data_IF_706421510147
#
_entry.id   IF_706421510147
#
_cell.length_a   1.000
_cell.length_b   1.000
_cell.length_c   1.000
_cell.angle_alpha   90.00
_cell.angle_beta   90.00
_cell.angle_gamma   90.00
#
_symmetry.space_group_name_H-M   'P 1'
#
loop_
_entity.id
_entity.type
_entity.pdbx_description
1 polymer ?
#
# COMPACT_ATOMS: atom_id res chain seq x y z
N UNK A 1 17.58 9.39 -1.47
CA UNK A 1 16.55 8.31 -0.31
C UNK A 1 15.75 7.66 -1.85
N UNK A 2 14.96 6.23 -1.43
CA UNK A 2 14.75 5.34 -2.70
C UNK A 2 13.12 5.59 -1.84
N UNK A 3 12.10 6.12 -2.39
CA UNK A 3 10.90 6.29 -2.04
C UNK A 3 9.68 5.75 -2.53
N UNK A 4 9.37 4.39 -2.32
CA UNK A 4 8.72 3.41 -3.57
C UNK A 4 7.39 3.34 -2.88
N UNK A 5 6.18 3.57 -4.15
CA UNK A 5 4.93 3.36 -3.75
C UNK A 5 4.60 1.94 -4.25
N UNK A 6 4.32 1.22 -3.29
CA UNK A 6 3.44 -0.18 -3.94
C UNK A 6 2.04 -0.32 -4.13
N UNK A 7 1.55 -0.08 -5.14
CA UNK A 7 0.40 -0.19 -6.03
C UNK A 7 -0.02 -1.60 -6.32
N UNK A 8 -1.50 -1.71 -6.00
CA UNK A 8 -2.33 -2.80 -6.68
C UNK A 8 -3.49 -3.37 -5.94
N UNK A 9 -4.04 -4.04 -6.22
CA UNK A 9 -5.84 -4.35 -5.25
C UNK A 9 -5.28 -5.12 -4.08
N UNK A 10 -6.26 -5.22 -3.24
CA UNK A 10 -6.19 -6.15 -2.18
C UNK A 10 -6.21 -7.74 -2.63
N UNK A 11 -5.16 -8.21 -1.75
CA UNK A 11 -4.77 -9.48 -2.44
C UNK A 11 -3.40 -9.87 -3.13
N UNK A 12 -2.92 -8.79 -4.03
CA UNK A 12 -2.03 -8.67 -4.69
C UNK A 12 -1.04 -8.98 -4.43
N UNK A 13 -0.42 -8.74 -3.09
CA UNK A 13 0.74 -9.73 -2.46
C UNK A 13 1.58 -8.57 -2.00
N UNK A 14 1.20 -7.15 -2.11
CA UNK A 14 1.93 -6.06 -1.79
C UNK A 14 2.72 -6.48 -0.53
N UNK A 15 1.91 -6.65 0.37
CA UNK A 15 2.52 -6.69 2.08
C UNK A 15 4.27 -8.10 2.31
N UNK A 16 3.67 -8.81 0.99
CA UNK A 16 4.90 -9.96 0.95
C UNK A 16 6.08 -9.58 0.28
N UNK A 17 5.80 -8.78 -1.09
CA UNK A 17 7.10 -8.02 -1.63
C UNK A 17 7.64 -7.30 -0.59
N UNK A 18 7.14 -6.09 0.13
CA UNK A 18 7.50 -5.57 0.69
C UNK A 18 8.54 -5.64 1.90
N UNK A 19 8.40 -6.63 2.31
CA UNK A 19 9.52 -7.57 3.47
C UNK A 19 10.58 -7.55 2.63
N UNK A 20 10.33 -8.36 1.69
CA UNK A 20 11.86 -8.83 0.80
C UNK A 20 12.69 -7.62 0.37
N UNK A 21 11.82 -6.46 -0.23
CA UNK A 21 12.36 -5.54 -0.49
C UNK A 21 12.78 -4.06 0.88
N UNK A 22 12.25 -3.90 1.77
CA UNK A 22 12.27 -3.59 3.04
C UNK A 22 13.79 -4.45 3.76
N UNK A 23 14.23 -5.66 2.99
CA UNK A 23 15.63 -6.29 4.05
C UNK A 23 16.36 -6.08 2.32
N UNK A 24 16.50 -6.21 1.45
CA UNK A 24 17.43 -6.10 0.63
C UNK A 24 17.48 -4.50 -0.03
N UNK A 25 16.80 -3.54 0.42
CA UNK A 25 17.05 -1.93 -0.04
C UNK A 25 17.43 -1.21 1.21
N UNK A 26 17.42 -1.77 2.49
CA UNK A 26 17.38 -1.27 3.72
C UNK A 26 16.46 -0.26 3.50
N UNK A 27 15.25 -0.48 3.11
CA UNK A 27 13.60 0.48 3.18
C UNK A 27 12.87 -0.06 4.54
N UNK A 28 12.25 0.89 4.48
CA UNK A 28 11.12 1.14 5.79
C UNK A 28 9.52 1.19 5.16
N UNK A 29 9.39 -0.30 5.44
CA UNK A 29 7.51 0.21 4.88
C UNK A 29 6.59 0.29 5.93
N UNK A 30 5.64 1.46 5.10
CA UNK A 30 4.59 1.79 5.92
C UNK A 30 3.74 1.30 5.34
N UNK A 31 2.79 0.69 6.05
CA UNK A 31 1.48 0.05 5.67
C UNK A 31 0.39 0.40 6.43
N UNK A 32 -0.13 1.27 5.65
CA UNK A 32 -1.34 2.41 6.37
C UNK A 32 -2.84 1.10 7.06
N UNK A 33 -2.80 0.24 6.09
CA UNK A 33 -3.51 -0.91 6.57
C UNK A 33 -3.14 -1.64 7.98
N UNK A 34 -1.88 -1.89 8.53
CA UNK A 34 -1.26 -2.50 9.07
C UNK A 34 -1.20 -1.07 10.21
N UNK A 35 -1.31 -0.33 10.23
CA UNK A 35 -1.34 1.11 11.44
C UNK A 35 -2.75 0.98 11.71
N UNK A 36 -3.78 1.14 10.76
CA UNK A 36 -4.97 0.64 11.41
C UNK A 36 -5.35 -0.26 11.67
N UNK A 37 -5.08 -1.28 11.86
CA UNK A 37 -5.28 -2.64 12.50
C UNK A 37 -4.93 -2.66 13.74
N UNK A 38 -3.59 -2.27 13.85
CA UNK A 38 -2.87 -2.08 15.13
C UNK A 38 -3.88 -1.04 15.99
N UNK A 39 -3.89 0.03 15.40
CA UNK A 39 -5.06 1.18 16.23
C UNK A 39 -6.44 0.29 16.68
N UNK A 40 -6.94 -0.70 15.89
CA UNK A 40 -8.12 -0.94 16.22
C UNK A 40 -7.89 -2.34 17.36
N UNK A 41 -6.84 -3.03 17.17
CA UNK A 41 -6.75 -4.14 17.89
C UNK A 41 -6.31 -3.46 19.42
N UNK A 42 -5.94 -2.49 19.94
CA UNK A 42 -5.92 -1.16 21.17
C UNK A 42 -6.84 -0.55 21.25
N UNK A 43 -7.80 -0.46 20.69
CA UNK A 43 -8.93 -0.30 21.04
C UNK A 43 -8.64 1.64 20.94
N UNK A 44 -8.08 2.15 19.93
CA UNK A 44 -7.90 3.66 20.06
C UNK A 44 -9.14 4.26 19.03
N UNK A 45 -9.31 5.45 19.54
CA UNK A 45 -10.00 6.14 18.96
C UNK A 45 -9.93 6.25 17.47
N UNK A 46 -8.71 6.39 16.87
CA UNK A 46 -8.49 5.98 15.39
C UNK A 46 -8.99 4.23 15.12
N UNK A 47 -8.36 4.09 16.04
CA UNK A 47 -9.12 3.07 15.60
C UNK A 47 -10.72 2.17 15.22
N UNK A 48 -11.20 2.60 16.55
CA UNK A 48 -12.87 2.49 16.24
C UNK A 48 -13.16 3.38 14.95
N UNK A 49 -13.02 4.40 14.58
CA UNK A 49 -13.30 5.10 13.39
C UNK A 49 -12.88 3.87 12.32
N UNK A 50 -11.65 3.87 12.12
CA UNK A 50 -11.09 3.15 10.83
C UNK A 50 -12.28 1.86 11.00
N UNK A 51 -12.21 1.22 11.54
CA UNK A 51 -13.14 -0.25 11.80
C UNK A 51 -14.75 0.28 11.00
N UNK A 52 -15.30 1.61 11.38
CA UNK A 52 -16.64 1.56 10.25
C UNK A 52 -16.28 1.89 9.26
N UNK A 53 -15.37 1.89 8.83
CA UNK A 53 -14.98 1.87 6.97
C UNK A 53 -14.88 0.67 6.40
N UNK A 54 -13.51 0.21 7.21
CA UNK A 54 -12.97 -1.41 6.86
C UNK A 54 -14.09 -2.71 6.88
N UNK A 55 -14.98 -2.23 7.86
CA UNK A 55 -15.63 -3.17 8.02
C UNK A 55 -16.55 -3.38 6.41
N UNK A 56 -16.83 -2.41 6.00
CA UNK A 56 -17.75 -2.29 4.98
C UNK A 56 -17.03 -2.32 3.56
N UNK A 57 -15.83 -2.46 4.10
CA UNK A 57 -14.27 -2.27 2.69
C UNK A 57 -14.21 -1.23 2.09
N UNK A 58 -14.60 -0.06 2.89
CA UNK A 58 -14.70 1.62 2.31
C UNK A 58 -13.19 1.90 2.97
N UNK A 59 -12.73 3.35 2.21
CA UNK A 59 -11.68 3.62 2.68
C UNK A 59 -11.95 4.43 3.92
N UNK A 60 -11.00 4.91 4.89
CA UNK A 60 -10.61 6.16 5.52
C UNK A 60 -10.84 6.92 5.27
N UNK A 61 -10.95 8.38 5.75
CA UNK A 61 -11.24 9.44 5.06
C UNK A 61 -9.83 9.88 4.91
N UNK A 62 -9.21 10.87 4.01
CA UNK A 62 -7.93 11.20 3.20
C UNK A 62 -6.89 12.02 4.29
N UNK A 63 -7.72 12.79 4.89
CA UNK A 63 -7.13 13.85 5.74
C UNK A 63 -6.61 12.75 7.29
N UNK A 64 -7.19 12.09 7.67
CA UNK A 64 -7.07 11.02 8.79
C UNK A 64 -6.09 9.98 8.72
N UNK A 65 -5.49 9.58 7.05
CA UNK A 65 -5.49 8.43 6.72
C UNK A 65 -3.64 9.30 6.63
N UNK A 66 -3.37 10.53 5.76
CA UNK A 66 -2.75 11.33 5.64
C UNK A 66 -1.76 11.77 6.80
N UNK A 67 -2.97 12.47 7.77
CA UNK A 67 -2.05 12.71 9.35
C UNK A 67 -1.28 11.25 9.90
N UNK A 68 -2.22 10.63 9.80
CA UNK A 68 -1.30 9.23 10.56
C UNK A 68 -0.11 8.42 9.56
N UNK A 69 -0.02 8.72 8.34
CA UNK A 69 1.19 8.66 7.64
C UNK A 69 2.30 9.71 7.91
N UNK A 70 1.95 11.14 8.25
CA UNK A 70 3.34 11.93 8.62
C UNK A 70 3.58 11.99 9.58
N UNK A 71 2.73 11.68 10.68
CA UNK A 71 3.39 10.93 12.26
C UNK A 71 4.16 10.17 12.07
N UNK A 72 3.69 8.44 11.33
CA UNK A 72 4.47 8.06 11.06
C UNK A 72 6.07 7.95 10.59
N UNK A 73 6.00 8.68 9.11
CA UNK A 73 7.45 8.85 8.80
C UNK A 73 8.15 9.72 9.69
N UNK A 74 7.90 10.45 10.52
CA UNK A 74 8.77 11.10 11.85
C UNK A 74 9.42 9.79 12.51
N UNK A 75 8.56 9.41 12.72
CA UNK A 75 9.36 8.28 13.87
C UNK A 75 10.56 7.34 13.14
N UNK A 76 10.83 7.37 12.27
CA UNK A 76 11.79 6.14 10.80
C UNK A 76 12.55 6.93 11.00
N UNK A 77 13.69 7.06 11.28
CA UNK A 77 15.43 7.34 10.60
C UNK A 77 16.58 6.04 10.33
N UNK A 78 17.54 6.26 9.92
CA UNK A 78 18.60 5.43 9.28
C UNK A 78 17.79 4.88 8.45
N UNK A 79 17.28 4.78 7.72
CA UNK A 79 16.67 3.72 6.65
C UNK A 79 17.11 4.98 4.99
N UNK A 80 17.14 3.76 4.03
CA UNK A 80 17.89 4.09 2.52
C UNK A 80 16.65 4.96 2.09
N UNK A 81 15.36 4.81 2.91
CA UNK A 81 13.76 5.26 1.75
C UNK A 81 12.89 4.53 2.29
N UNK A 82 11.74 5.25 2.10
CA UNK A 82 9.92 4.01 2.61
C UNK A 82 10.02 3.18 1.44
N UNK A 83 8.72 2.19 1.66
CA UNK A 83 8.00 2.00 0.91
C UNK A 83 6.60 2.51 1.39
N UNK A 84 5.79 3.05 0.55
CA UNK A 84 3.99 3.00 1.09
C UNK A 84 3.64 2.03 0.37
N UNK A 85 2.81 1.11 1.53
CA UNK A 85 1.85 -0.18 0.80
C UNK A 85 0.44 0.15 1.07
N UNK A 86 -0.64 0.30 0.89
CA UNK A 86 -1.70 0.92 0.93
C UNK A 86 -1.72 2.23 1.01
N UNK A 87 -1.03 3.22 1.03
CA UNK A 87 -1.14 4.55 0.40
C UNK A 87 -0.13 5.04 -0.92
N UNK A 88 -0.44 6.20 -1.51
CA UNK A 88 -1.58 6.64 -1.46
C UNK A 88 -2.97 5.80 -2.34
N UNK A 89 -4.29 6.38 -2.11
CA UNK A 89 -5.39 5.33 -2.69
C UNK A 89 -6.49 6.07 -2.97
N UNK A 90 -6.01 7.73 -3.40
CA UNK A 90 -7.05 8.55 -3.96
C UNK A 90 -5.44 9.68 -4.39
N UNK A 91 -6.01 10.28 -5.47
CA UNK A 91 -4.91 11.40 -6.45
C UNK A 91 -4.72 12.47 -5.23
N UNK A 92 -5.75 12.65 -3.89
CA UNK A 92 -5.83 14.21 -3.22
C UNK A 92 -4.44 13.03 -2.40
N UNK A 93 -4.67 11.72 -1.77
CA UNK A 93 -3.83 11.41 -0.77
C UNK A 93 -1.73 11.05 -1.70
N UNK A 94 -2.46 11.19 -2.87
CA UNK A 94 -0.84 10.94 -4.16
C UNK A 94 -0.39 12.53 -4.02
N UNK A 95 -1.17 13.55 -4.15
CA UNK A 95 -0.11 14.65 -3.90
C UNK A 95 -0.29 15.08 -2.44
N UNK A 96 -0.80 15.03 -1.72
CA UNK A 96 -0.29 15.21 0.07
C UNK A 96 1.09 14.34 0.39
N UNK A 97 1.26 13.66 -0.53
CA UNK A 97 2.62 12.30 -0.13
C UNK A 97 3.60 12.79 -0.85
N UNK A 98 3.62 13.27 -1.85
CA UNK A 98 4.51 13.86 -2.70
C UNK A 98 4.50 15.74 -2.21
N UNK A 99 3.63 16.23 -1.13
CA UNK A 99 3.91 17.72 -0.52
C UNK A 99 4.74 17.34 0.54
N UNK A 100 4.44 16.37 1.10
CA UNK A 100 4.93 15.49 2.58
C UNK A 100 6.37 15.03 2.23
N UNK A 101 6.51 14.30 1.53
CA UNK A 101 7.72 13.80 1.26
C UNK A 101 8.45 15.24 0.58
N UNK A 102 8.34 16.23 -0.06
CA UNK A 102 9.34 17.37 -0.40
C UNK A 102 9.37 18.23 0.44
N UNK A 103 8.54 18.81 1.34
CA UNK A 103 8.00 19.97 2.42
C UNK A 103 9.11 19.56 3.50
N UNK A 104 9.08 18.11 3.69
CA UNK A 104 8.94 17.73 5.72
C UNK A 104 10.91 16.74 5.35
N UNK A 105 10.90 16.44 4.29
CA UNK A 105 11.99 15.36 4.10
C UNK A 105 12.98 15.96 2.83
N UNK A 106 12.78 17.29 2.08
CA UNK A 106 13.70 17.22 0.56
C UNK A 106 13.55 16.22 -0.15
N UNK A 107 12.67 15.25 -0.46
CA UNK A 107 12.81 14.35 -0.83
C UNK A 107 11.48 14.04 -1.98
N UNK A 108 11.17 13.02 -2.14
CA UNK A 108 10.12 12.32 -3.72
C UNK A 108 9.79 11.20 -3.77
N UNK A 109 8.58 10.74 -4.80
CA UNK A 109 8.31 8.82 -4.67
C UNK A 109 9.40 8.97 -6.02
N UNK A 110 10.02 7.84 -6.29
CA UNK A 110 11.24 7.52 -7.30
C UNK A 110 10.43 6.81 -8.29
N UNK A 111 9.85 5.67 -8.20
CA UNK A 111 8.62 5.06 -8.95
C UNK A 111 7.53 4.56 -7.79
N UNK A 112 6.42 4.05 -8.39
CA UNK A 112 5.01 3.40 -8.53
C UNK A 112 5.25 2.16 -8.97
N UNK A 113 5.30 0.97 -7.86
CA UNK A 113 5.36 -0.21 -8.47
C UNK A 113 3.63 -0.85 -8.77
N UNK A 114 3.11 -1.42 -9.67
CA UNK A 114 1.83 -1.56 -9.53
C UNK A 114 1.70 -3.17 -9.95
N UNK A 115 1.25 -4.43 -8.98
CA UNK A 115 1.25 -5.61 -9.18
C UNK A 115 -0.13 -5.71 -9.80
N UNK A 116 0.03 -6.22 -10.78
CA UNK A 116 -1.10 -6.70 -11.68
C UNK A 116 -1.80 -8.42 -11.19
N UNK A 117 -2.73 -8.41 -11.10
CA UNK A 117 -3.27 -10.10 -10.52
C UNK A 117 -4.97 -9.69 -11.02
N UNK A 118 -5.75 -11.08 -11.45
CA UNK A 118 -6.90 -11.23 -11.42
C UNK A 118 -7.74 -10.92 -10.59
N UNK A 119 -9.13 -10.86 -10.95
CA UNK A 119 -9.88 -10.41 -9.73
C UNK A 119 -10.18 -11.70 -9.05
N UNK A 120 -10.36 -13.02 -9.57
CA UNK A 120 -10.64 -14.04 -9.41
C UNK A 120 -9.33 -14.77 -8.24
N UNK A 121 -8.46 -14.23 -8.41
CA UNK A 121 -7.50 -15.04 -7.84
C UNK A 121 -7.22 -14.23 -6.73
N UNK A 122 -7.62 -12.79 -6.93
CA UNK A 122 -7.42 -12.04 -5.76
C UNK A 122 -8.47 -12.55 -4.57
N UNK A 123 -9.45 -12.36 -5.15
CA UNK A 123 -10.81 -13.12 -3.91
C UNK A 123 -10.22 -14.45 -3.29
N UNK A 124 -10.00 -15.18 -4.44
CA UNK A 124 -8.94 -16.69 -3.45
C UNK A 124 -7.96 -16.59 -2.42
N UNK A 125 -7.33 -15.70 -2.90
CA UNK A 125 -5.90 -15.10 -2.12
C UNK A 125 -6.31 -14.61 -0.62
N UNK A 126 -7.52 -13.58 -0.97
CA UNK A 126 -8.06 -13.34 0.46
C UNK A 126 -8.84 -13.96 1.20
N UNK A 127 -9.72 -14.78 0.46
CA UNK A 127 -10.59 -16.09 1.35
C UNK A 127 -9.22 -16.65 2.29
N UNK A 128 -8.67 -16.97 1.51
CA UNK A 128 -7.50 -18.32 2.64
C UNK A 128 -6.76 -17.25 3.44
N UNK A 129 -6.32 -16.00 3.02
CA UNK A 129 -5.50 -15.48 4.27
C UNK A 129 -6.42 -14.93 5.48
N UNK A 130 -8.21 -14.84 5.28
CA UNK A 130 -8.56 -14.44 6.05
C UNK A 130 -8.77 -15.66 7.29
N UNK A 131 -8.66 -17.19 6.50
CA UNK A 131 -9.12 -18.41 7.56
C UNK A 131 -7.41 -18.49 8.32
N UNK A 132 -6.63 -17.79 7.55
CA UNK A 132 -5.20 -17.87 8.71
C UNK A 132 -5.01 -16.46 9.72
N UNK A 133 -5.52 -15.35 9.12
CA UNK A 133 -4.92 -14.25 9.84
C UNK A 133 -6.30 -13.78 10.98
N UNK A 134 -7.23 -14.21 10.68
CA UNK A 134 -8.88 -14.23 11.36
C UNK A 134 -9.24 -12.13 10.90
N UNK A 135 -8.89 -11.71 9.66
CA UNK A 135 -8.67 -10.54 9.42
C UNK A 135 -10.57 -10.62 8.62
N UNK A 136 -11.07 -9.56 9.52
CA UNK A 136 -12.77 -9.81 9.37
C UNK A 136 -13.17 -9.17 8.00
N UNK A 137 -11.72 -8.18 7.87
CA UNK A 137 -12.23 -7.52 6.41
C UNK A 137 -11.82 -8.67 4.94
N UNK A 138 -11.29 -10.05 5.14
CA UNK A 138 -11.82 -10.82 4.31
C UNK A 138 -12.27 -12.03 4.82
N UNK A 139 -13.18 -12.47 5.49
CA UNK A 139 -13.61 -13.15 5.70
C UNK A 139 -14.86 -13.37 5.12
N UNK A 140 -15.30 -12.01 4.72
CA UNK A 140 -16.30 -12.03 4.11
C UNK A 140 -16.24 -11.72 2.20
N UNK A 141 -16.68 -12.62 1.50
CA UNK A 141 -16.69 -12.61 -0.16
C UNK A 141 -16.70 -11.11 -0.54
N UNK A 142 -17.97 -10.85 0.07
CA UNK A 142 -18.93 -9.38 -0.49
C UNK A 142 -18.44 -8.26 0.05
N UNK A 143 -17.49 -8.20 1.40
CA UNK A 143 -16.53 -6.92 1.50
C UNK A 143 -15.40 -6.95 0.72
N UNK A 144 -15.10 -8.23 -0.02
CA UNK A 144 -13.55 -8.70 -0.94
C UNK A 144 -13.95 -7.82 -2.22
N UNK A 145 -15.41 -7.75 -2.27
CA UNK A 145 -15.22 -7.64 -3.99
C UNK A 145 -15.81 -6.60 -3.66
N UNK A 146 -16.25 -5.37 -2.77
CA UNK A 146 -16.39 -4.04 -2.28
C UNK A 146 -15.13 -3.43 -2.62
N UNK A 147 -14.08 -4.06 -1.94
CA UNK A 147 -12.50 -3.42 -1.55
C UNK A 147 -12.06 -3.65 -3.29
N UNK A 148 -12.50 -4.48 -3.55
CA UNK A 148 -11.34 -4.85 -5.22
C UNK A 148 -12.24 -3.64 -6.08
N UNK A 149 -13.51 -3.78 -5.97
CA UNK A 149 -14.44 -2.53 -6.98
C UNK A 149 -13.99 -1.10 -6.34
N UNK A 150 -13.84 -1.01 -4.65
CA UNK A 150 -13.42 0.42 -4.25
C UNK A 150 -11.89 0.84 -5.14
N UNK A 151 -10.95 -0.01 -5.11
CA UNK A 151 -9.79 0.21 -5.85
C UNK A 151 -9.96 0.64 -6.91
N UNK A 152 -10.42 -0.02 -7.98
CA UNK A 152 -10.67 0.38 -9.43
C UNK A 152 -11.14 1.64 -9.56
N UNK A 153 -12.22 1.96 -8.68
CA UNK A 153 -13.34 3.33 -8.70
C UNK A 153 -12.28 4.74 -8.16
N UNK A 154 -11.43 4.97 -7.20
CA UNK A 154 -10.66 5.61 -6.03
C UNK A 154 -9.08 5.07 -6.67
N UNK A 155 -8.61 4.57 -6.70
CA UNK A 155 -7.32 3.82 -6.53
C UNK A 155 -6.92 4.09 -7.86
N UNK A 156 -7.20 3.44 -9.05
CA UNK A 156 -6.46 2.93 -10.35
C UNK A 156 -6.10 4.51 -10.60
N UNK A 157 -7.32 5.77 -10.21
CA UNK A 157 -6.71 6.88 -10.91
C UNK A 157 -5.07 7.75 -10.12
N UNK A 158 -4.86 6.30 -9.55
CA UNK A 158 -3.41 7.06 -8.87
C UNK A 158 -2.40 6.64 -10.03
N UNK A 159 -2.46 5.56 -10.35
CA UNK A 159 -1.55 5.31 -11.45
C UNK A 159 -1.29 6.48 -12.61
N UNK A 160 -2.25 6.84 -12.65
CA UNK A 160 -2.17 8.08 -14.24
C UNK A 160 -1.48 9.13 -13.23
N UNK A 161 -1.83 9.83 -12.23
CA UNK A 161 -0.76 10.58 -11.29
C UNK A 161 0.79 10.22 -11.67
N UNK A 162 1.22 9.07 -11.29
CA UNK A 162 2.76 8.69 -11.45
C UNK A 162 2.86 8.63 -13.06
N UNK A 163 2.40 8.02 -13.70
CA UNK A 163 2.34 8.14 -14.92
C UNK A 163 2.53 9.45 -15.77
N UNK A 164 2.23 10.35 -15.20
CA UNK A 164 2.25 11.75 -15.61
C UNK A 164 3.83 12.07 -15.35
N UNK A 165 4.33 11.77 -14.50
CA UNK A 165 5.49 11.95 -13.65
C UNK A 165 6.52 11.30 -14.12
N UNK A 166 6.34 10.45 -15.39
CA UNK A 166 7.35 8.70 -15.64
C UNK A 166 7.96 8.23 -14.35
N UNK A 167 7.04 7.69 -13.50
CA UNK A 167 7.16 7.25 -12.13
C UNK A 167 6.33 6.06 -11.96
N UNK A 168 6.01 5.22 -13.56
CA UNK A 168 5.32 4.14 -12.71
C UNK A 168 5.89 2.81 -13.64
N UNK A 169 5.95 1.65 -13.31
CA UNK A 169 5.66 0.54 -13.46
C UNK A 169 4.89 -0.71 -13.64
N UNK A 170 4.71 -1.31 -14.29
CA UNK A 170 3.76 -2.38 -14.15
C UNK A 170 4.65 -4.11 -13.74
N UNK A 171 3.95 -4.64 -12.84
CA UNK A 171 5.08 -6.10 -12.28
C UNK A 171 4.10 -7.23 -12.33
N UNK A 172 4.01 -8.68 -13.56
CA UNK A 172 3.19 -9.34 -12.63
C UNK A 172 2.97 -9.23 -11.58
N UNK A 173 1.97 -9.72 -11.28
CA UNK A 173 1.76 -10.41 -9.37
C UNK A 173 1.10 -11.67 -9.30
N UNK A 174 1.17 -12.70 -10.29
CA UNK A 174 1.00 -14.00 -10.51
C UNK A 174 2.37 -14.79 -10.96
N UNK A 175 2.47 -15.89 -10.21
CA UNK A 175 3.83 -16.19 -10.20
C UNK A 175 4.55 -16.84 -8.56
N UNK A 176 5.44 -17.14 -9.04
CA UNK A 176 6.54 -17.13 -7.40
C UNK A 176 7.10 -16.18 -7.07
N UNK A 177 7.29 -16.09 -5.70
CA UNK A 177 7.10 -14.84 -5.11
C UNK A 177 8.98 -14.63 -5.12
N UNK A 178 9.50 -15.33 -5.30
CA UNK A 178 10.97 -14.55 -5.79
C UNK A 178 11.14 -14.41 -7.08
N UNK A 179 10.60 -14.30 -8.08
CA UNK A 179 10.32 -13.95 -9.35
C UNK A 179 10.14 -12.66 -9.70
N UNK A 180 8.31 -12.63 -8.53
CA UNK A 180 8.13 -10.99 -8.19
C UNK A 180 9.04 -9.97 -7.49
N UNK A 181 9.35 -10.67 -6.62
CA UNK A 181 10.51 -9.79 -5.66
C UNK A 181 12.07 -9.70 -6.94
N UNK A 182 12.34 -10.50 -7.52
CA UNK A 182 13.21 -10.35 -8.80
C UNK A 182 12.61 -9.03 -9.46
N UNK A 183 11.58 -8.93 -10.04
CA UNK A 183 10.94 -8.36 -11.10
C UNK A 183 10.64 -6.79 -10.74
N UNK A 184 10.09 -6.64 -9.34
CA UNK A 184 10.08 -5.77 -8.48
C UNK A 184 11.44 -5.36 -8.20
N UNK A 185 12.63 -6.05 -7.77
CA UNK A 185 14.04 -5.21 -7.36
C UNK A 185 14.64 -4.56 -9.12
N UNK A 186 14.46 -5.15 -10.01
CA UNK A 186 15.08 -4.66 -11.02
C UNK A 186 14.22 -3.08 -11.10
N UNK A 187 13.37 -2.86 -11.25
CA UNK A 187 13.21 -1.73 -11.49
C UNK A 187 13.21 -0.30 -10.66
N UNK A 188 13.66 -1.30 -9.13
CA UNK A 188 14.08 -0.09 -7.77
C UNK A 188 15.40 -0.18 -8.40
N UNK A 189 16.19 -0.96 -8.76
CA UNK A 189 18.00 -1.17 -9.20
C UNK A 189 18.14 0.38 -9.51
N UNK A 190 17.02 0.56 -10.79
CA UNK A 190 17.25 1.66 -11.57
C UNK A 190 17.96 3.07 -10.89
N UNK A 191 17.28 3.28 -9.36
CA UNK A 191 17.53 4.30 -8.92
C UNK A 191 18.81 4.13 -7.57
N UNK A 192 18.99 2.82 -7.67
CA UNK A 192 20.44 2.90 -6.56
C UNK A 192 21.12 3.41 -6.79
#
# INVERSE_FOLDING_TARGET
MINIVLFGPPGSGKGTQAKFLEEKFNLKQLSTGDMFRFNLKNQTELGKLAQSYMDQGHLVPDEVTTNMLRDELKKHTGYSGFIFDGYPRTTTQAESLDVILKEDLGQEVKICLSLKVDDEVLVGRLLERGKESGRADDANEEVIRERIVEYYKKTDEVAEHYKAQGKYAEVNGVGEIAEITANLSAEIEKFV
#
